data_IF_405956178451
#
_entry.id   IF_405956178451
#
_cell.length_a   1.000
_cell.length_b   1.000
_cell.length_c   1.000
_cell.angle_alpha   90.00
_cell.angle_beta   90.00
_cell.angle_gamma   90.00
#
_symmetry.space_group_name_H-M   'P 1'
#
loop_
_entity.id
_entity.type
_entity.pdbx_description
1 polymer ?
#
# COMPACT_ATOMS: atom_id res chain seq x y z
N UNK A 1 5.01 4.21 8.80
CA UNK A 1 4.17 3.61 8.17
C UNK A 1 3.38 3.29 7.11
N UNK A 2 3.38 2.03 5.96
CA UNK A 2 3.28 2.65 4.42
C UNK A 2 1.37 2.11 5.17
N UNK A 3 1.14 2.33 3.59
CA UNK A 3 -0.70 2.30 3.76
C UNK A 3 -0.66 2.14 2.07
N UNK A 4 -1.37 1.05 1.48
CA UNK A 4 -1.48 0.63 0.19
C UNK A 4 -2.53 0.09 -0.26
N UNK A 5 -2.95 0.56 -1.07
CA UNK A 5 -4.25 0.61 -1.88
C UNK A 5 -4.25 -0.07 -3.35
N UNK A 6 -5.24 -1.07 -3.58
CA UNK A 6 -4.98 -2.44 -4.73
C UNK A 6 -5.79 -1.39 -5.80
N UNK A 7 -7.04 -0.26 -5.43
CA UNK A 7 -8.01 -0.30 -6.65
C UNK A 7 -7.77 1.89 -6.63
N UNK A 8 -8.80 2.56 -6.50
CA UNK A 8 -8.70 4.28 -6.67
C UNK A 8 -7.27 4.75 -5.16
N UNK A 9 -6.70 5.27 -5.59
CA UNK A 9 -5.74 6.05 -4.71
C UNK A 9 -6.70 6.49 -3.44
N UNK A 10 -6.06 6.75 -1.95
CA UNK A 10 -6.24 7.51 -0.85
C UNK A 10 -6.44 8.80 -1.45
N UNK A 11 -7.73 10.18 -0.88
CA UNK A 11 -7.34 11.22 -0.77
C UNK A 11 -6.17 12.28 -0.92
N UNK A 12 -5.68 11.26 0.12
CA UNK A 12 -4.48 11.64 0.89
C UNK A 12 -2.84 11.48 -0.32
N UNK A 13 -2.86 10.98 -1.00
CA UNK A 13 -2.09 10.75 -2.03
C UNK A 13 -2.02 11.43 -2.90
N UNK A 14 -3.23 12.40 -3.18
CA UNK A 14 -3.41 12.91 -4.75
C UNK A 14 -3.17 14.34 -3.93
N UNK A 15 -4.07 14.47 -2.63
CA UNK A 15 -3.37 15.70 -2.36
C UNK A 15 -1.62 15.84 -2.00
N UNK A 16 -1.43 15.04 -1.45
CA UNK A 16 0.22 15.22 -1.45
C UNK A 16 1.31 15.23 -2.79
N UNK A 17 0.77 14.50 -3.84
CA UNK A 17 1.13 14.88 -4.75
C UNK A 17 0.82 15.96 -5.70
N UNK A 18 0.13 16.68 -5.79
CA UNK A 18 -0.28 17.76 -5.91
C UNK A 18 0.56 18.90 -5.90
N UNK A 19 1.77 18.76 -4.74
CA UNK A 19 3.04 19.35 -3.99
C UNK A 19 4.13 19.38 -4.61
N UNK A 20 4.10 18.10 -5.45
CA UNK A 20 4.97 17.47 -6.15
C UNK A 20 5.39 16.26 -5.95
N UNK A 21 5.85 15.12 -7.07
CA UNK A 21 6.36 14.19 -7.04
C UNK A 21 7.57 13.94 -6.53
N UNK A 22 8.61 14.47 -6.78
CA UNK A 22 9.61 14.51 -5.90
C UNK A 22 9.87 14.08 -4.23
N UNK A 23 8.95 15.64 -3.92
CA UNK A 23 9.25 15.98 -2.60
C UNK A 23 7.88 14.43 -2.11
N UNK A 24 7.17 14.49 -2.71
CA UNK A 24 6.24 13.16 -1.65
C UNK A 24 6.91 12.15 -1.98
N UNK A 25 7.82 11.50 -2.53
CA UNK A 25 8.39 10.27 -2.67
C UNK A 25 9.62 10.11 -1.81
N UNK A 26 9.89 11.44 -1.73
CA UNK A 26 11.20 11.89 -0.10
C UNK A 26 10.52 11.42 1.01
N UNK A 27 9.13 11.36 1.45
CA UNK A 27 8.50 11.62 2.55
C UNK A 27 8.79 9.77 2.89
N UNK A 28 8.43 8.67 1.53
CA UNK A 28 8.73 7.37 1.88
C UNK A 28 9.85 7.30 2.19
N UNK A 29 11.17 7.68 1.99
CA UNK A 29 12.31 7.55 2.38
C UNK A 29 12.76 8.00 4.03
N UNK A 30 12.09 9.57 4.31
CA UNK A 30 12.09 9.95 5.83
C UNK A 30 11.27 8.84 6.24
N UNK A 31 10.14 8.81 6.08
CA UNK A 31 9.15 7.83 7.13
C UNK A 31 8.94 8.44 8.18
N UNK A 32 9.35 9.89 8.87
CA UNK A 32 8.30 10.05 10.10
C UNK A 32 7.26 10.16 10.23
N UNK A 33 5.62 9.68 8.45
CA UNK A 33 4.75 9.51 9.03
C UNK A 33 4.02 8.20 8.39
N UNK A 34 2.33 8.24 8.45
CA UNK A 34 2.16 7.48 7.54
C UNK A 34 2.03 8.08 5.87
N UNK A 35 2.77 6.87 5.13
CA UNK A 35 2.70 7.27 3.97
C UNK A 35 1.35 6.30 3.23
N UNK A 36 1.05 6.91 2.14
CA UNK A 36 -0.23 6.01 0.74
C UNK A 36 0.30 6.29 -0.15
N UNK A 37 0.05 5.09 -0.57
CA UNK A 37 0.48 4.53 -2.01
C UNK A 37 -0.44 3.85 -2.72
N UNK A 38 -0.37 3.43 -4.55
CA UNK A 38 -1.09 2.47 -4.76
C UNK A 38 -0.15 1.45 -4.71
N UNK A 39 -0.42 -0.01 -4.79
CA UNK A 39 0.05 -1.22 -4.49
C UNK A 39 1.06 -1.38 -6.03
N UNK A 40 0.02 -0.82 -6.92
CA UNK A 40 1.23 -1.27 -8.42
C UNK A 40 2.32 -0.37 -9.08
N UNK A 41 2.22 0.58 -8.05
CA UNK A 41 3.48 1.84 -8.11
C UNK A 41 4.36 2.46 -7.09
N UNK A 42 4.12 1.67 -5.87
CA UNK A 42 4.67 1.94 -5.15
C UNK A 42 6.33 1.35 -5.03
N UNK A 43 7.42 2.27 -4.97
CA UNK A 43 8.73 2.17 -4.42
C UNK A 43 9.16 1.11 -3.52
N UNK A 44 10.16 0.27 -3.80
CA UNK A 44 10.75 -0.93 -3.28
C UNK A 44 11.66 -0.18 -2.05
N UNK A 45 10.89 0.06 -0.85
CA UNK A 45 11.09 0.15 0.33
C UNK A 45 10.23 -0.56 1.47
N UNK A 46 11.00 -0.64 2.42
CA UNK A 46 10.33 -1.87 3.52
C UNK A 46 10.37 -0.81 4.44
N UNK A 47 8.72 -0.86 5.00
CA UNK A 47 8.16 -0.42 5.97
C UNK A 47 8.26 -1.36 7.42
N UNK A 48 8.19 -1.48 8.74
CA UNK A 48 8.06 -2.06 9.90
C UNK A 48 6.63 -2.48 9.47
N UNK A 49 5.83 -1.48 9.16
CA UNK A 49 4.02 -1.70 9.40
C UNK A 49 3.80 -1.53 7.94
N UNK A 50 2.79 -2.81 7.15
CA UNK A 50 2.32 -2.53 5.95
C UNK A 50 0.74 -2.46 6.08
N UNK A 51 0.19 -1.80 5.61
CA UNK A 51 -1.42 -1.69 5.63
C UNK A 51 -2.03 -1.71 4.42
N UNK A 52 -2.58 -3.18 3.86
CA UNK A 52 -2.77 -2.97 2.26
C UNK A 52 -4.43 -3.25 2.64
N UNK A 53 -5.07 -2.25 1.75
CA UNK A 53 -6.39 -1.79 1.44
C UNK A 53 -6.72 -2.60 0.62
N UNK A 54 -7.55 -3.15 0.39
CA UNK A 54 -8.62 -3.97 -0.46
C UNK A 54 -9.51 -3.69 -1.00
N UNK A 55 -9.04 -2.41 -1.96
CA UNK A 55 -10.65 -1.54 -2.11
C UNK A 55 -10.78 -1.79 -3.88
N UNK A 56 -10.32 -3.55 -4.23
CA UNK A 56 -10.75 -3.09 -5.80
C UNK A 56 -10.94 -5.01 -5.30
N UNK A 57 -11.54 -5.57 -6.74
CA UNK A 57 -12.09 -6.95 -6.66
C UNK A 57 -11.66 -7.76 -7.88
N UNK A 58 -10.79 -7.50 -8.68
CA UNK A 58 -9.68 -8.37 -9.34
C UNK A 58 -8.83 -9.03 -9.02
N UNK A 59 -8.96 -10.29 -9.11
CA UNK A 59 -8.62 -11.26 -8.02
C UNK A 59 -6.98 -10.93 -8.27
N UNK A 60 -6.61 -11.06 -9.80
CA UNK A 60 -5.05 -11.00 -10.40
C UNK A 60 -4.65 -9.59 -9.61
N UNK A 61 -5.04 -8.83 -9.62
CA UNK A 61 -4.60 -7.29 -9.14
C UNK A 61 -4.31 -7.32 -7.59
N UNK A 62 -5.23 -7.70 -6.83
CA UNK A 62 -5.46 -8.22 -5.30
C UNK A 62 -4.04 -8.82 -4.59
N UNK A 63 -4.01 -10.52 -5.77
CA UNK A 63 -3.27 -11.18 -5.38
C UNK A 63 -1.80 -10.50 -5.53
N UNK A 64 -1.50 -9.79 -6.67
CA UNK A 64 -0.22 -8.61 -7.17
C UNK A 64 0.07 -8.06 -5.97
N UNK A 65 -1.07 -6.72 -5.29
CA UNK A 65 -0.74 -6.39 -4.58
C UNK A 65 -0.59 -7.03 -3.20
N UNK A 66 -1.18 -8.35 -2.60
CA UNK A 66 -1.13 -9.12 -1.29
C UNK A 66 0.68 -9.02 -1.40
N UNK A 67 1.21 -9.86 -2.24
CA UNK A 67 2.37 -10.11 -2.23
C UNK A 67 3.83 -8.77 -2.07
N UNK A 68 3.23 -8.01 -3.41
CA UNK A 68 4.24 -6.89 -2.75
C UNK A 68 4.11 -6.17 -1.51
N UNK A 69 2.46 -6.19 -0.92
CA UNK A 69 2.72 -5.86 0.50
C UNK A 69 3.59 -6.60 1.65
N UNK A 70 3.55 -7.73 1.44
CA UNK A 70 4.84 -8.62 2.12
C UNK A 70 5.62 -8.35 2.19
N UNK A 71 6.29 -8.28 0.49
CA UNK A 71 7.82 -8.03 0.50
C UNK A 71 8.22 -6.80 1.21
N UNK A 72 7.22 -5.67 1.06
CA UNK A 72 7.53 -4.31 1.99
C UNK A 72 7.44 -3.96 3.50
N UNK A 73 6.49 -5.00 3.58
CA UNK A 73 6.43 -5.41 5.50
C UNK A 73 7.76 -6.34 6.22
N UNK A 74 8.24 -5.22 6.99
CA UNK A 74 9.16 -5.43 7.93
C UNK A 74 8.99 -6.56 8.88
N UNK A 75 8.16 -6.12 9.76
CA UNK A 75 7.52 -6.51 10.69
C UNK A 75 5.90 -7.09 11.04
N UNK A 76 5.14 -6.65 10.47
CA UNK A 76 3.67 -6.45 10.38
C UNK A 76 3.52 -6.23 8.90
N UNK A 77 2.24 -7.22 8.60
CA UNK A 77 1.66 -6.80 7.84
C UNK A 77 -0.27 -6.88 7.80
N UNK A 78 -0.90 -5.64 8.06
CA UNK A 78 -2.32 -5.67 7.95
C UNK A 78 -3.05 -5.89 6.66
N UNK A 79 -4.24 -6.67 6.41
CA UNK A 79 -4.54 -7.10 5.32
C UNK A 79 -6.31 -6.10 5.84
N UNK A 80 -6.78 -5.10 4.85
CA UNK A 80 -8.14 -4.76 5.65
C UNK A 80 -8.52 -4.77 3.96
N UNK A 81 -9.91 -5.69 3.78
CA UNK A 81 -11.23 -5.67 2.94
C UNK A 81 -12.05 -6.81 3.14
N UNK A 82 -12.92 -6.79 1.94
CA UNK A 82 -14.08 -7.85 2.06
C UNK A 82 -13.67 -9.40 2.69
N UNK A 83 -13.72 -10.07 3.68
CA UNK A 83 -13.48 -11.49 4.50
C UNK A 83 -13.40 -12.03 3.25
N UNK A 84 -14.38 -12.34 2.54
CA UNK A 84 -14.35 -13.66 1.47
C UNK A 84 -13.17 -13.22 0.44
N UNK A 85 -12.59 -12.04 -0.04
CA UNK A 85 -11.75 -11.36 -0.80
C UNK A 85 -9.97 -11.56 -0.15
N UNK A 86 -10.14 -11.40 1.60
CA UNK A 86 -8.68 -11.00 2.04
C UNK A 86 -8.13 -12.45 2.45
N UNK A 87 -9.05 -13.34 3.08
CA UNK A 87 -8.69 -14.58 4.09
C UNK A 87 -7.75 -15.50 3.00
N UNK A 88 -7.98 -15.82 1.82
CA UNK A 88 -7.36 -16.75 0.88
C UNK A 88 -6.31 -16.16 0.31
N UNK A 89 -5.56 -15.00 0.71
CA UNK A 89 -4.81 -14.49 0.11
C UNK A 89 -3.40 -14.86 0.55
N UNK A 90 -3.40 -15.75 1.81
CA UNK A 90 -2.23 -16.10 2.11
C UNK A 90 -2.55 -17.85 2.51
N UNK A 91 -3.43 -18.36 2.34
CA UNK A 91 -3.91 -19.57 2.54
C UNK A 91 -2.92 -20.58 1.73
#
# INVERSE_FOLDING_TARGET
>A
MLVLTVGAAHPWQDHELSFGEESYWAQLADGGDVFYADAATTRTLRRDVVVLVVNDNHSERVAAAARKALERAAKLLVVCGETDTVAPLFA
#
